data_IF_016499183053
#
_entry.id   IF_016499183053
#
_cell.length_a   1.000
_cell.length_b   1.000
_cell.length_c   1.000
_cell.angle_alpha   90.00
_cell.angle_beta   90.00
_cell.angle_gamma   90.00
#
_symmetry.space_group_name_H-M   'P 1'
#
loop_
_entity.id
_entity.type
_entity.pdbx_description
1 polymer ?
#
# COMPACT_ATOMS: atom_id res chain seq x y z
N UNK A 1 18.98 -30.53 -6.92
CA UNK A 1 17.50 -30.62 -7.87
C UNK A 1 16.96 -31.17 -6.70
N UNK A 2 15.91 -30.50 -6.39
CA UNK A 2 14.73 -31.29 -5.82
C UNK A 2 13.20 -31.17 -6.86
N UNK A 3 12.85 -32.52 -6.93
CA UNK A 3 11.48 -32.84 -8.26
C UNK A 3 10.79 -32.10 -7.57
N UNK A 4 10.33 -31.01 -8.28
CA UNK A 4 8.81 -30.09 -7.83
C UNK A 4 7.96 -30.21 -9.57
N UNK A 5 7.05 -31.48 -9.36
CA UNK A 5 6.11 -31.04 -10.18
C UNK A 5 5.39 -29.77 -10.62
N UNK A 6 5.30 -28.94 -12.06
CA UNK A 6 4.59 -27.90 -11.74
C UNK A 6 3.70 -27.64 -12.83
N UNK A 7 2.19 -27.82 -12.55
CA UNK A 7 1.23 -27.82 -13.44
C UNK A 7 0.49 -26.23 -13.81
N UNK A 8 1.17 -25.71 -14.99
CA UNK A 8 0.49 -24.36 -15.36
C UNK A 8 -0.73 -24.58 -16.07
N UNK A 9 -1.47 -23.57 -16.18
CA UNK A 9 -2.83 -23.44 -16.54
C UNK A 9 -3.78 -24.64 -16.17
N UNK A 10 -3.32 -24.85 -14.61
CA UNK A 10 -4.44 -25.62 -14.30
C UNK A 10 -5.06 -24.85 -12.77
N UNK A 11 -6.87 -24.82 -13.26
CA UNK A 11 -7.16 -24.52 -12.30
C UNK A 11 -7.68 -25.37 -10.95
N UNK A 12 -7.06 -24.94 -9.73
CA UNK A 12 -7.78 -26.12 -8.33
C UNK A 12 -9.19 -25.23 -8.02
N UNK A 13 -10.06 -26.23 -7.97
CA UNK A 13 -11.65 -25.84 -8.23
C UNK A 13 -11.71 -26.45 -6.38
N UNK A 14 -11.07 -27.69 -6.16
CA UNK A 14 -11.24 -28.37 -4.71
C UNK A 14 -10.31 -28.45 -4.33
N UNK A 15 -9.30 -28.61 -3.15
CA UNK A 15 -8.31 -28.29 -2.66
C UNK A 15 -8.06 -29.69 -2.04
N UNK A 16 -9.17 -30.50 -1.50
CA UNK A 16 -9.59 -31.78 -1.18
C UNK A 16 -9.05 -32.97 -2.52
N UNK A 17 -9.22 -32.78 -3.74
CA UNK A 17 -8.52 -33.64 -4.92
C UNK A 17 -7.14 -33.52 -5.27
N UNK A 18 -6.62 -32.79 -4.58
CA UNK A 18 -4.95 -33.00 -4.99
C UNK A 18 -4.18 -33.88 -3.95
N UNK A 19 -4.67 -34.56 -3.00
CA UNK A 19 -4.01 -36.01 -2.50
C UNK A 19 -3.06 -35.69 -1.18
N UNK A 20 -2.82 -34.69 -1.35
CA UNK A 20 -1.46 -34.12 -0.99
C UNK A 20 -1.60 -33.53 0.99
N UNK A 21 -0.58 -34.13 1.58
CA UNK A 21 -0.77 -33.87 3.00
C UNK A 21 -0.85 -32.85 3.71
N UNK A 22 -0.27 -31.58 3.01
CA UNK A 22 -0.16 -30.43 3.21
C UNK A 22 -0.49 -29.90 2.27
N UNK A 23 -1.56 -28.53 2.30
CA UNK A 23 -1.26 -27.51 1.22
C UNK A 23 -1.45 -26.48 1.52
N UNK A 24 -0.13 -25.47 0.79
CA UNK A 24 -0.06 -23.94 1.02
C UNK A 24 -0.74 -23.38 -0.03
N UNK A 25 -1.61 -22.33 0.21
CA UNK A 25 -2.69 -21.33 -0.72
C UNK A 25 -1.76 -20.05 -0.61
N UNK A 26 -1.48 -19.71 -2.22
CA UNK A 26 -0.73 -18.59 -2.53
C UNK A 26 -1.43 -17.63 -3.74
N UNK A 27 -2.94 -17.60 -3.23
CA UNK A 27 -3.32 -17.09 -4.52
C UNK A 27 -3.68 -15.80 -4.65
N UNK A 28 -2.87 -14.86 -3.57
CA UNK A 28 -2.44 -13.82 -3.83
C UNK A 28 -3.40 -12.69 -3.43
N UNK A 29 -3.04 -11.28 -3.27
CA UNK A 29 -3.76 -10.27 -2.64
C UNK A 29 -4.39 -9.47 -3.42
N UNK A 30 -5.42 -8.77 -2.93
CA UNK A 30 -5.98 -7.36 -3.66
C UNK A 30 -5.70 -6.08 -2.39
N UNK A 31 -5.43 -4.88 -3.64
CA UNK A 31 -5.25 -4.14 -2.75
C UNK A 31 -6.43 -3.15 -1.87
N UNK A 32 -6.54 -3.23 -0.92
CA UNK A 32 -7.96 -2.32 0.08
C UNK A 32 -8.02 -1.61 -0.35
N UNK A 33 -9.79 -0.71 -0.24
CA UNK A 33 -9.97 0.04 -0.88
C UNK A 33 -10.62 0.92 0.85
N UNK A 34 -10.25 1.70 0.67
CA UNK A 34 -10.48 2.71 1.79
C UNK A 34 -12.31 3.28 1.48
N UNK A 35 -13.20 3.44 2.35
CA UNK A 35 -14.50 4.05 1.89
C UNK A 35 -14.67 5.04 2.10
N UNK A 36 -13.97 6.03 0.95
CA UNK A 36 -14.26 7.42 1.13
C UNK A 36 -14.60 8.11 -0.22
N UNK A 37 -15.38 9.14 -0.09
CA UNK A 37 -15.92 9.39 -1.42
C UNK A 37 -14.60 9.59 -2.55
N UNK A 38 -14.57 9.79 -3.52
CA UNK A 38 -13.73 10.07 -5.02
C UNK A 38 -12.61 9.00 -4.68
N UNK A 39 -12.24 7.83 -4.06
CA UNK A 39 -11.54 6.52 -4.22
C UNK A 39 -11.05 6.50 -5.25
N UNK A 40 -12.14 6.39 -6.59
CA UNK A 40 -11.71 5.89 -7.63
C UNK A 40 -10.92 6.44 -8.86
N UNK A 41 -10.48 8.07 -8.25
CA UNK A 41 -9.72 8.83 -8.72
C UNK A 41 -8.47 9.20 -8.23
N UNK A 42 -7.98 7.82 -6.48
CA UNK A 42 -7.10 7.50 -6.69
C UNK A 42 -5.83 6.34 -7.00
N UNK A 43 -4.76 6.39 -7.44
CA UNK A 43 -4.09 5.61 -8.18
C UNK A 43 -4.12 4.34 -7.34
N UNK A 44 -4.13 3.31 -7.26
CA UNK A 44 -3.66 2.05 -6.74
C UNK A 44 -1.78 2.05 -6.49
N UNK A 45 -1.28 1.68 -5.50
CA UNK A 45 0.34 2.02 -5.17
C UNK A 45 1.02 0.51 -6.36
N UNK A 46 -0.09 -0.46 -6.48
CA UNK A 46 0.50 -1.54 -7.29
C UNK A 46 0.71 -0.96 -8.68
N UNK A 47 -0.45 -0.27 -9.57
CA UNK A 47 -0.75 0.05 -10.73
C UNK A 47 0.45 1.24 -11.18
N UNK A 48 1.12 2.13 -9.87
CA UNK A 48 2.15 2.42 -10.10
C UNK A 48 2.95 2.38 -9.95
N UNK A 49 3.89 1.07 -8.98
CA UNK A 49 4.75 0.97 -9.43
C UNK A 49 5.08 -0.30 -10.76
N UNK A 50 3.93 -0.62 -11.45
CA UNK A 50 4.13 -1.43 -12.33
C UNK A 50 3.95 -0.20 -13.43
N UNK A 51 4.38 0.70 -13.71
CA UNK A 51 4.45 1.64 -14.89
C UNK A 51 3.15 1.38 -15.87
N UNK A 52 1.95 1.69 -15.00
CA UNK A 52 0.71 1.53 -15.54
C UNK A 52 -0.11 2.64 -15.64
N UNK A 53 0.53 3.99 -14.66
CA UNK A 53 0.23 5.14 -14.29
C UNK A 53 0.93 5.88 -14.10
N UNK A 54 1.34 7.04 -14.81
CA UNK A 54 1.93 8.19 -14.28
C UNK A 54 1.51 9.19 -13.77
N UNK A 55 2.58 9.94 -13.10
CA UNK A 55 1.89 10.79 -11.63
C UNK A 55 2.73 12.16 -12.17
N UNK A 56 1.73 13.32 -11.83
CA UNK A 56 2.57 14.66 -11.71
C UNK A 56 3.41 14.72 -10.83
N UNK A 57 3.84 16.44 -10.46
CA UNK A 57 4.78 16.80 -10.05
C UNK A 57 4.50 16.75 -8.22
N UNK A 58 3.28 17.65 -8.10
CA UNK A 58 2.75 16.88 -6.29
C UNK A 58 1.97 15.82 -6.15
N UNK A 59 2.46 15.01 -5.37
CA UNK A 59 1.77 13.47 -5.15
C UNK A 59 1.82 13.49 -3.87
N UNK A 60 0.15 13.10 -3.71
CA UNK A 60 0.00 12.55 -2.16
C UNK A 60 0.03 11.15 -2.10
N UNK A 61 0.34 10.55 -0.76
CA UNK A 61 0.74 9.33 -0.85
C UNK A 61 -0.39 8.68 0.38
N UNK A 62 -1.29 8.23 0.41
CA UNK A 62 -2.49 7.90 1.66
C UNK A 62 -2.10 6.26 2.03
N UNK A 63 -1.42 6.32 2.91
CA UNK A 63 -0.75 5.24 3.82
C UNK A 63 0.70 5.67 3.99
N UNK A 64 1.66 5.61 5.18
CA UNK A 64 3.24 5.62 5.51
C UNK A 64 3.14 3.87 6.12
N UNK A 65 2.96 3.14 5.50
CA UNK A 65 3.49 1.49 5.50
C UNK A 65 4.56 2.21 5.29
N UNK A 66 5.56 0.68 4.69
CA UNK A 66 6.95 0.62 4.31
C UNK A 66 6.70 0.95 2.49
N UNK A 67 5.93 0.23 1.57
CA UNK A 67 5.34 0.62 0.31
C UNK A 67 5.40 2.10 0.23
N UNK A 68 4.52 2.46 0.96
CA UNK A 68 3.85 4.03 0.45
C UNK A 68 5.19 4.85 0.98
N UNK A 69 6.11 4.56 1.96
CA UNK A 69 7.47 5.04 1.85
C UNK A 69 8.63 5.15 0.95
N UNK A 70 8.66 3.77 0.26
CA UNK A 70 9.61 3.82 -0.74
C UNK A 70 8.87 4.31 -2.12
N UNK A 71 8.05 4.66 -2.71
CA UNK A 71 6.97 5.24 -3.24
C UNK A 71 7.18 6.94 -3.40
N UNK A 72 7.71 7.35 -2.02
CA UNK A 72 7.48 8.59 -1.60
C UNK A 72 9.48 9.11 -1.69
N UNK A 73 10.00 8.31 -1.32
CA UNK A 73 11.07 7.82 -1.41
C UNK A 73 11.86 8.01 -2.96
N UNK A 74 11.38 7.07 -3.82
CA UNK A 74 11.27 7.08 -5.44
C UNK A 74 10.38 8.49 -5.46
N UNK A 75 9.78 8.79 -5.56
CA UNK A 75 9.39 10.22 -6.26
C UNK A 75 10.26 11.15 -5.92
N UNK A 76 10.66 11.26 -4.81
CA UNK A 76 11.39 12.23 -4.29
C UNK A 76 12.78 12.53 -5.18
N UNK A 77 13.34 10.84 -5.19
CA UNK A 77 14.69 10.75 -5.97
C UNK A 77 14.69 11.56 -7.54
N UNK A 78 13.53 11.00 -8.09
CA UNK A 78 13.09 11.34 -9.35
C UNK A 78 12.48 13.66 -9.66
N UNK A 79 12.88 14.53 -8.73
CA UNK A 79 12.46 15.38 -8.50
C UNK A 79 11.10 16.02 -8.00
N UNK A 80 9.90 15.15 -8.00
CA UNK A 80 8.93 15.18 -7.61
C UNK A 80 8.75 15.34 -5.81
N UNK A 81 7.38 15.81 -5.67
CA UNK A 81 6.88 16.38 -4.16
C UNK A 81 6.02 15.53 -3.46
N UNK A 82 6.61 14.51 -2.97
CA UNK A 82 5.86 13.67 -2.24
C UNK A 82 5.29 14.37 -0.95
N UNK A 83 4.00 13.84 -0.83
CA UNK A 83 3.48 14.18 0.66
C UNK A 83 2.87 12.87 1.28
N UNK A 84 2.99 12.64 2.35
CA UNK A 84 2.45 11.14 2.87
C UNK A 84 1.82 11.88 4.06
N UNK A 85 0.49 10.71 3.93
CA UNK A 85 -0.70 10.95 4.90
C UNK A 85 -1.11 9.40 5.40
N UNK A 86 -0.85 9.78 7.24
CA UNK A 86 -0.68 8.20 7.64
C UNK A 86 -1.60 8.28 8.85
N UNK A 87 -2.91 7.16 9.18
CA UNK A 87 -3.33 7.33 10.19
C UNK A 87 -3.04 7.27 11.51
N UNK A 88 -2.15 6.64 11.70
CA UNK A 88 -1.18 5.80 12.55
C UNK A 88 -0.40 7.39 13.09
N UNK A 89 0.28 7.24 14.30
CA UNK A 89 1.24 8.29 14.57
C UNK A 89 2.57 8.03 14.93
N UNK A 90 3.30 7.02 13.89
CA UNK A 90 4.46 7.14 13.07
C UNK A 90 4.51 6.50 11.97
N UNK A 91 5.19 6.27 10.56
CA UNK A 91 5.52 5.75 9.94
C UNK A 91 5.94 4.73 9.96
N UNK A 92 5.61 3.65 9.19
CA UNK A 92 6.14 2.37 8.91
C UNK A 92 5.76 1.41 10.10
N UNK A 93 4.70 1.35 11.02
CA UNK A 93 4.55 1.05 11.86
C UNK A 93 4.39 -1.04 11.59
N UNK A 94 4.40 -1.47 10.81
CA UNK A 94 4.10 -3.11 10.89
C UNK A 94 5.36 -3.23 11.70
N UNK A 95 5.21 -4.36 12.66
CA UNK A 95 5.97 -5.29 12.77
C UNK A 95 6.84 -6.18 11.84
N UNK A 96 8.24 -6.19 12.26
CA UNK A 96 8.81 -7.66 11.73
C UNK A 96 9.89 -7.12 10.22
N UNK A 97 9.52 -5.70 10.33
CA UNK A 97 10.39 -4.82 9.63
C UNK A 97 11.60 -4.66 9.76
N UNK A 98 12.61 -4.92 8.57
CA UNK A 98 14.37 -4.32 9.35
C UNK A 98 14.37 -3.11 9.92
N UNK A 99 14.88 -2.54 10.79
CA UNK A 99 14.66 -1.24 11.59
C UNK A 99 16.27 -0.32 10.75
N UNK A 100 17.42 -1.23 10.22
CA UNK A 100 17.40 0.24 9.35
C UNK A 100 17.21 0.77 8.21
N UNK A 101 15.87 -0.27 7.13
CA UNK A 101 15.22 0.49 6.03
C UNK A 101 14.38 1.19 6.83
N UNK A 102 13.71 1.52 7.90
CA UNK A 102 12.78 2.07 8.30
C UNK A 102 13.15 3.29 9.04
N UNK A 103 14.17 2.85 10.09
CA UNK A 103 15.12 4.24 10.22
C UNK A 103 15.48 5.06 9.39
N UNK A 104 16.04 4.57 8.25
CA UNK A 104 16.57 5.68 6.92
C UNK A 104 15.80 6.55 6.62
N UNK A 105 13.99 5.51 5.96
CA UNK A 105 13.29 6.05 5.66
C UNK A 105 12.14 7.68 6.20
N UNK A 106 12.42 7.56 7.57
CA UNK A 106 12.14 8.44 8.46
C UNK A 106 13.31 9.81 8.67
N UNK A 107 14.11 9.18 9.06
CA UNK A 107 15.25 10.04 8.58
C UNK A 107 15.87 11.02 7.38
N UNK A 108 15.37 10.41 6.11
CA UNK A 108 15.78 10.83 4.96
C UNK A 108 14.32 12.10 4.71
N UNK A 109 13.01 11.35 4.81
CA UNK A 109 11.69 12.39 4.80
C UNK A 109 11.94 13.47 5.98
N UNK A 110 12.58 13.49 7.14
CA UNK A 110 12.77 14.76 8.00
C UNK A 110 14.01 15.54 7.41
N UNK A 111 15.24 15.00 7.28
CA UNK A 111 16.60 15.67 6.25
C UNK A 111 16.00 16.29 4.86
N UNK A 112 15.09 16.07 4.57
CA UNK A 112 14.69 16.75 3.09
C UNK A 112 13.12 17.44 3.36
N UNK A 113 12.49 17.51 4.37
CA UNK A 113 11.44 17.93 4.82
C UNK A 113 10.27 17.54 3.80
N UNK A 114 10.38 16.42 3.59
CA UNK A 114 9.31 15.65 2.91
C UNK A 114 7.72 15.72 3.95
N UNK A 115 7.27 16.49 2.96
CA UNK A 115 5.49 16.38 4.18
C UNK A 115 4.92 15.23 4.70
N UNK A 116 5.02 15.26 6.22
CA UNK A 116 4.73 13.88 6.55
C UNK A 116 3.14 14.22 7.61
N UNK A 117 1.71 13.85 7.35
CA UNK A 117 1.02 14.29 8.23
C UNK A 117 0.64 12.86 8.62
N UNK A 118 1.11 12.77 10.35
CA UNK A 118 0.80 11.18 11.24
C UNK A 118 -0.66 12.08 11.28
N UNK A 119 -1.27 10.68 12.47
CA UNK A 119 -2.54 11.22 12.67
C UNK A 119 -3.78 11.36 12.31
N UNK A 120 -3.69 11.55 10.69
CA UNK A 120 -4.49 12.16 9.84
C UNK A 120 -5.12 11.06 8.78
N UNK A 121 -6.30 11.32 8.88
CA UNK A 121 -7.27 10.38 8.20
C UNK A 121 -7.55 11.15 6.60
N UNK A 122 -8.21 10.24 5.76
CA UNK A 122 -8.63 10.56 4.69
C UNK A 122 -9.94 11.19 4.50
N UNK A 123 -10.75 12.36 4.08
CA UNK A 123 -12.04 12.49 4.55
C UNK A 123 -12.58 12.40 2.82
N UNK A 124 -12.08 12.81 1.57
CA UNK A 124 -12.22 12.75 0.14
C UNK A 124 -11.21 13.11 0.05
N UNK A 125 -11.29 12.34 -1.90
CA UNK A 125 -10.39 12.49 -2.96
C UNK A 125 -10.86 13.36 -3.77
N UNK A 126 -10.37 14.36 -4.18
CA UNK A 126 -10.82 15.44 -5.62
C UNK A 126 -9.48 15.06 -6.58
N UNK A 127 -9.92 15.55 -7.92
CA UNK A 127 -9.10 15.97 -9.16
C UNK A 127 -8.10 16.51 -9.12
N UNK A 128 -7.95 17.69 -7.95
CA UNK A 128 -6.73 18.70 -7.34
C UNK A 128 -6.36 18.40 -6.25
N UNK A 129 -6.43 17.59 -5.73
CA UNK A 129 -6.05 16.87 -4.20
C UNK A 129 -6.79 16.28 -3.45
N UNK A 130 -6.49 16.24 -1.96
CA UNK A 130 -7.46 15.60 -1.27
C UNK A 130 -7.88 16.25 0.16
N UNK A 131 -8.99 16.24 0.57
CA UNK A 131 -9.47 16.49 2.06
C UNK A 131 -8.81 15.64 2.80
N UNK A 132 -8.10 16.16 4.04
CA UNK A 132 -7.73 15.06 5.15
C UNK A 132 -8.86 15.96 6.36
N UNK A 133 -8.43 14.78 7.43
CA UNK A 133 -9.36 15.21 8.86
C UNK A 133 -7.42 15.23 9.97
N UNK A 134 -7.10 15.70 11.05
CA UNK A 134 -5.67 15.50 12.11
C UNK A 134 -6.55 14.61 13.18
N UNK A 135 -5.85 14.46 14.15
CA UNK A 135 -6.58 13.64 15.00
C UNK A 135 -7.18 14.48 16.25
N UNK A 136 -7.32 16.10 15.82
CA UNK A 136 -7.86 17.30 16.99
C UNK A 136 -9.27 17.63 15.77
N UNK A 137 -9.61 16.81 15.10
CA UNK A 137 -10.66 17.37 13.99
C UNK A 137 -10.73 18.15 12.91
N UNK A 138 -9.68 18.98 13.14
CA UNK A 138 -9.36 19.50 11.81
C UNK A 138 -9.62 19.43 10.46
N UNK A 139 -10.08 19.44 9.47
CA UNK A 139 -10.40 19.07 7.86
C UNK A 139 -9.08 20.31 7.52
N UNK A 140 -8.61 19.93 6.50
CA UNK A 140 -8.06 20.46 5.33
C UNK A 140 -7.96 20.09 4.31
N UNK A 141 -6.88 21.03 3.47
CA UNK A 141 -7.26 20.10 1.67
C UNK A 141 -5.59 20.31 1.57
N UNK A 142 -4.97 19.01 1.25
CA UNK A 142 -3.93 18.91 0.50
C UNK A 142 -3.84 19.21 -0.52
N UNK A 143 -3.31 19.61 -1.51
CA UNK A 143 -2.92 20.11 -2.93
C UNK A 143 -2.38 19.35 -3.47
N UNK A 144 -2.61 18.04 -4.73
CA UNK A 144 -1.97 17.38 -5.42
C UNK A 144 -2.48 17.04 -6.70
N UNK A 145 -1.58 16.66 -8.20
CA UNK A 145 -1.60 16.52 -9.34
C UNK A 145 -2.13 14.88 -9.27
N UNK A 146 -1.72 14.28 -8.12
CA UNK A 146 -2.48 12.97 -7.88
C UNK A 146 -2.08 11.91 -6.39
N UNK A 147 -3.40 11.23 -6.27
CA UNK A 147 -3.25 10.54 -5.26
C UNK A 147 -2.83 9.26 -5.05
N UNK A 148 -1.66 8.59 -4.28
CA UNK A 148 -1.54 7.12 -4.73
C UNK A 148 -2.30 6.59 -3.59
N UNK A 149 -3.00 5.74 -3.09
CA UNK A 149 -3.16 4.67 -2.68
C UNK A 149 -2.58 3.79 -2.08
N UNK A 150 -2.23 3.83 -0.84
CA UNK A 150 -0.83 2.64 -0.46
C UNK A 150 -1.46 1.83 1.20
N UNK A 151 -2.43 1.79 1.05
CA UNK A 151 -3.46 1.55 2.18
C UNK A 151 -3.15 0.16 2.23
N UNK A 152 -2.26 -1.10 2.00
CA UNK A 152 -1.96 -2.25 2.30
C UNK A 152 -2.98 -3.31 1.13
N UNK A 153 -2.69 -4.48 1.40
CA UNK A 153 -3.61 -5.93 0.89
C UNK A 153 -4.53 -6.61 2.08
N UNK A 154 -5.60 -7.20 1.32
CA UNK A 154 -5.90 -8.22 1.77
C UNK A 154 -5.85 -9.22 0.85
N UNK A 155 -5.88 -10.65 1.62
CA UNK A 155 -5.57 -11.75 1.31
C UNK A 155 -7.05 -12.52 0.50
N UNK A 156 -6.43 -13.00 -0.55
CA UNK A 156 -8.14 -13.60 -1.12
C UNK A 156 -7.82 -15.10 -1.24
N UNK A 157 -7.77 -15.68 -0.07
CA UNK A 157 -8.01 -17.39 0.37
C UNK A 157 -8.97 -17.79 -0.98
N UNK A 158 -8.39 -19.01 -2.05
CA UNK A 158 -9.64 -19.91 -2.75
C UNK A 158 -10.56 -20.55 -1.60
N UNK A 159 -9.74 -20.80 -0.10
CA UNK A 159 -10.37 -21.93 0.73
C UNK A 159 -10.24 -21.90 2.00
N UNK A 160 -11.16 -21.90 3.06
CA UNK A 160 -10.88 -21.57 4.35
C UNK A 160 -9.65 -22.73 5.38
N UNK A 161 -9.18 -21.66 5.49
CA UNK A 161 -7.94 -22.26 6.28
C UNK A 161 -8.69 -24.01 7.54
N UNK A 162 -7.78 -24.58 7.22
CA UNK A 162 -8.05 -26.15 7.85
C UNK A 162 -6.62 -26.49 8.50
N UNK A 163 -6.92 -27.57 8.92
CA UNK A 163 -6.21 -28.56 9.69
C UNK A 163 -4.57 -28.80 8.74
N UNK A 164 -4.60 -28.90 7.49
CA UNK A 164 -3.61 -29.17 7.03
C UNK A 164 -3.77 -28.55 5.72
N UNK A 165 -4.27 -26.95 5.96
CA UNK A 165 -4.69 -25.75 4.55
C UNK A 165 -3.81 -24.90 5.04
N UNK A 166 -2.80 -23.97 4.59
CA UNK A 166 -2.23 -22.92 5.56
C UNK A 166 -2.18 -21.54 4.30
#
# INVERSE_FOLDING_TARGET
KYPIDVKLNTEVTDVASLGADEVIVASGAVANRIPVPGVDKGIQAIDFLRGRKEVGQNVTIIGGGLTGCEIAYELYLQGKRPTIVEMQDDLITTPGICLANTSFLRDFFKANNVPVHLETGVCEIFDDGVEVKDKNGAKFKIAADNVILSTGYKSTPLVPKGKNIH
#
